data_IF_913917772923
#
_entry.id   IF_913917772923
#
_cell.length_a   1.000
_cell.length_b   1.000
_cell.length_c   1.000
_cell.angle_alpha   90.00
_cell.angle_beta   90.00
_cell.angle_gamma   90.00
#
_symmetry.space_group_name_H-M   'P 1'
#
loop_
_entity.id
_entity.type
_entity.pdbx_description
1 polymer ?
#
# COMPACT_ATOMS: atom_id res chain seq x y z
N UNK A 1 -4.16 -6.44 46.42
CA UNK A 1 -2.91 -5.14 46.04
C UNK A 1 -1.80 -4.91 45.71
N UNK A 2 -1.36 -6.28 44.92
CA UNK A 2 -0.51 -6.96 44.28
C UNK A 2 -0.88 -7.02 42.80
N UNK A 3 -1.63 -6.35 42.19
CA UNK A 3 -1.55 -6.47 40.52
C UNK A 3 -1.45 -5.35 40.04
N UNK A 4 -1.05 -4.19 40.40
CA UNK A 4 -0.41 -2.79 39.84
C UNK A 4 0.96 -2.85 40.38
N UNK A 5 1.62 -2.25 38.90
CA UNK A 5 3.21 -1.34 38.71
C UNK A 5 3.47 0.28 38.82
N UNK A 6 3.87 0.51 39.61
CA UNK A 6 3.96 1.97 40.17
C UNK A 6 5.62 2.47 39.16
N UNK A 7 5.33 3.43 38.01
CA UNK A 7 6.21 3.83 37.18
C UNK A 7 6.38 5.79 37.17
N UNK A 8 7.59 6.00 37.00
CA UNK A 8 7.72 7.16 37.23
C UNK A 8 7.91 7.88 36.06
N UNK A 9 7.91 9.14 35.50
CA UNK A 9 7.85 10.49 34.80
C UNK A 9 9.20 10.77 35.75
N UNK A 10 9.81 11.23 34.43
CA UNK A 10 11.42 12.05 34.70
C UNK A 10 11.13 13.51 34.95
N UNK A 11 9.77 13.80 35.70
CA UNK A 11 9.19 14.90 37.00
C UNK A 11 9.34 14.25 37.75
N UNK A 12 9.51 13.12 38.34
CA UNK A 12 9.15 12.32 39.45
C UNK A 12 7.31 11.93 39.69
N UNK A 13 6.69 12.16 39.02
CA UNK A 13 5.23 12.19 38.72
C UNK A 13 4.47 10.40 39.27
N UNK A 14 4.37 10.21 40.06
CA UNK A 14 4.04 8.87 39.98
C UNK A 14 2.46 8.05 39.36
N UNK A 15 2.49 7.14 38.38
CA UNK A 15 1.71 6.92 37.62
C UNK A 15 1.60 5.35 38.33
N UNK A 16 0.32 4.90 38.51
CA UNK A 16 -0.23 3.65 38.40
C UNK A 16 -0.67 2.87 37.15
N UNK A 17 -0.20 1.69 37.09
CA UNK A 17 -0.65 0.98 35.89
C UNK A 17 -0.86 -0.52 36.17
N UNK A 18 -1.55 -1.08 35.53
CA UNK A 18 -1.68 -2.92 36.07
C UNK A 18 -0.29 -3.42 35.41
N UNK A 19 -0.40 -5.04 36.07
CA UNK A 19 1.18 -5.70 35.91
C UNK A 19 1.01 -5.81 34.37
N UNK A 20 1.79 -6.31 34.31
CA UNK A 20 2.38 -6.15 32.05
C UNK A 20 1.71 -4.80 31.82
N UNK A 21 1.79 -3.58 32.06
CA UNK A 21 1.72 -2.86 31.24
C UNK A 21 2.94 -2.32 30.62
N UNK A 22 2.64 -1.59 29.08
CA UNK A 22 4.13 -1.47 28.84
C UNK A 22 3.96 0.18 28.46
N UNK A 23 5.19 0.65 28.26
CA UNK A 23 5.92 1.79 27.80
C UNK A 23 4.59 2.37 26.81
N UNK A 24 3.81 1.76 26.40
CA UNK A 24 2.72 2.42 25.62
C UNK A 24 1.48 3.06 26.79
N UNK A 25 1.47 1.66 27.33
CA UNK A 25 0.15 1.85 28.21
C UNK A 25 0.45 3.45 29.06
N UNK A 26 1.59 3.41 29.58
CA UNK A 26 2.20 4.78 30.52
C UNK A 26 2.37 5.78 29.40
N UNK A 27 2.28 6.01 28.39
CA UNK A 27 2.29 7.42 27.31
C UNK A 27 0.94 7.75 27.46
N UNK A 28 -0.20 6.67 27.01
CA UNK A 28 -1.52 7.05 27.44
C UNK A 28 -1.95 7.18 28.73
N UNK A 29 -1.43 6.41 29.77
CA UNK A 29 -1.67 7.12 31.14
C UNK A 29 -1.57 8.13 31.63
N UNK A 30 0.01 9.25 30.74
CA UNK A 30 0.05 10.17 31.22
C UNK A 30 -0.78 11.19 30.31
N UNK A 31 -0.85 11.45 29.01
CA UNK A 31 -1.78 11.66 28.39
C UNK A 31 -2.00 11.44 26.84
N UNK A 32 -3.19 11.16 26.46
CA UNK A 32 -3.22 10.44 25.08
C UNK A 32 -2.66 11.46 23.85
N UNK A 33 -2.29 12.60 23.66
CA UNK A 33 -1.10 13.04 22.65
C UNK A 33 0.35 12.68 23.28
N UNK A 34 0.80 11.87 24.34
CA UNK A 34 2.06 11.57 24.55
C UNK A 34 2.19 10.03 23.92
N UNK A 35 0.63 9.30 24.27
CA UNK A 35 0.36 7.97 23.48
C UNK A 35 0.88 8.07 21.88
N UNK A 36 -0.16 8.95 21.50
CA UNK A 36 -0.56 9.12 19.78
C UNK A 36 0.62 9.75 18.90
N UNK A 37 1.83 10.73 19.82
CA UNK A 37 3.02 10.75 18.94
C UNK A 37 4.29 9.87 19.61
N UNK A 38 3.82 8.50 20.09
CA UNK A 38 5.22 8.15 20.98
C UNK A 38 5.73 6.72 19.78
N UNK A 39 6.86 7.20 20.02
CA UNK A 39 8.02 6.30 18.68
C UNK A 39 9.11 5.65 19.10
N UNK A 40 9.24 6.13 20.82
CA UNK A 40 10.12 4.94 21.19
C UNK A 40 9.98 5.49 23.03
N UNK A 41 10.88 4.51 23.20
CA UNK A 41 10.79 4.84 24.84
C UNK A 41 11.98 4.39 25.46
N UNK A 42 12.63 5.36 26.98
CA UNK A 42 13.46 5.15 28.00
C UNK A 42 13.09 4.34 29.11
N UNK A 43 13.74 3.08 29.41
CA UNK A 43 13.21 2.82 31.08
C UNK A 43 14.71 3.00 31.64
N UNK A 44 14.95 3.97 32.59
CA UNK A 44 15.96 3.99 33.46
C UNK A 44 16.98 4.71 32.53
N UNK A 45 16.97 5.42 32.01
CA UNK A 45 18.02 5.91 30.83
C UNK A 45 18.21 5.24 29.71
N UNK A 46 18.13 4.02 29.79
CA UNK A 46 18.46 3.02 28.37
C UNK A 46 16.99 3.21 27.78
N UNK A 47 17.25 2.95 26.18
CA UNK A 47 16.48 3.19 24.80
C UNK A 47 16.15 1.43 24.99
N UNK A 48 14.96 1.44 25.62
CA UNK A 48 13.56 -0.13 25.40
C UNK A 48 12.93 0.23 24.12
N UNK A 49 12.84 -1.57 24.05
CA UNK A 49 11.62 -1.73 23.41
C UNK A 49 10.26 -1.32 23.58
N UNK A 50 8.88 -0.92 22.74
CA UNK A 50 8.04 -0.38 23.37
C UNK A 50 7.31 -1.21 23.77
N UNK A 51 7.33 -2.51 23.89
CA UNK A 51 6.59 -3.87 24.07
C UNK A 51 7.00 -4.42 25.64
N UNK A 52 8.34 -3.71 26.15
CA UNK A 52 8.88 -3.95 27.15
C UNK A 52 7.88 -3.98 28.80
N UNK A 53 7.81 -4.84 29.39
CA UNK A 53 7.04 -5.02 31.01
C UNK A 53 7.21 -4.18 31.36
N UNK A 54 6.60 -3.04 31.88
CA UNK A 54 7.08 -1.98 33.17
C UNK A 54 6.85 -2.50 34.60
N UNK A 55 8.57 -2.49 34.86
CA UNK A 55 8.22 -2.69 36.83
C UNK A 55 8.27 -1.76 37.66
N UNK A 56 8.02 -2.15 38.82
CA UNK A 56 7.68 -1.10 40.43
C UNK A 56 9.09 -0.51 40.06
N UNK A 57 9.18 0.74 40.31
CA UNK A 57 10.31 1.84 40.24
C UNK A 57 10.90 2.42 39.30
N UNK A 58 10.19 1.69 38.44
CA UNK A 58 10.88 2.54 36.24
C UNK A 58 10.38 3.77 36.34
N UNK A 59 12.12 4.60 35.89
CA UNK A 59 11.06 5.84 35.34
C UNK A 59 11.37 5.57 33.93
N UNK A 60 10.58 6.05 33.58
CA UNK A 60 10.12 5.59 31.88
C UNK A 60 9.72 7.52 31.26
N UNK A 61 10.58 7.72 29.94
CA UNK A 61 11.07 8.67 29.48
C UNK A 61 9.99 8.25 28.06
N UNK A 62 9.27 8.97 27.26
CA UNK A 62 8.42 8.66 26.30
C UNK A 62 9.29 9.58 25.07
N UNK A 63 10.01 8.72 24.03
CA UNK A 63 10.31 9.61 22.69
C UNK A 63 9.28 9.89 21.99
N UNK A 64 8.76 11.03 21.62
CA UNK A 64 7.66 11.52 20.72
C UNK A 64 8.27 12.26 19.53
N UNK A 65 7.27 12.03 18.28
CA UNK A 65 7.52 12.68 17.16
C UNK A 65 5.75 13.02 16.90
N UNK A 66 5.72 14.50 16.03
CA UNK A 66 4.70 14.80 15.95
C UNK A 66 3.53 14.37 14.49
N UNK A 67 4.89 13.69 13.48
CA UNK A 67 4.13 13.07 12.18
C UNK A 67 3.52 11.41 12.40
N UNK A 68 4.20 11.15 13.86
CA UNK A 68 3.64 9.66 14.03
C UNK A 68 2.40 9.52 14.21
N UNK A 69 1.42 8.61 13.78
CA UNK A 69 0.25 7.94 13.61
C UNK A 69 0.68 6.84 14.39
N UNK A 70 -0.15 6.51 15.56
CA UNK A 70 -0.13 5.16 16.24
C UNK A 70 -0.89 4.17 15.16
N UNK A 71 0.40 2.89 15.13
CA UNK A 71 0.30 1.63 14.62
C UNK A 71 -1.02 1.17 15.04
N UNK A 72 -1.96 0.08 14.32
CA UNK A 72 -3.09 -0.20 14.33
C UNK A 72 -2.49 -1.77 15.71
N UNK A 73 -1.51 -2.25 15.38
CA UNK A 73 -1.46 -3.70 15.85
C UNK A 73 -0.91 -3.04 17.44
N UNK A 74 -0.55 -1.75 18.03
CA UNK A 74 -0.74 -1.51 19.03
C UNK A 74 -1.58 -2.59 20.34
N UNK A 75 -3.11 -1.90 19.34
CA UNK A 75 -4.56 -2.53 19.95
C UNK A 75 -4.01 -3.86 20.58
N UNK A 76 -3.59 -4.93 20.07
CA UNK A 76 -3.32 -6.27 20.46
C UNK A 76 -2.23 -6.50 22.14
N UNK A 77 -1.33 -5.07 22.01
CA UNK A 77 -0.06 -5.30 22.79
C UNK A 77 -0.55 -4.77 24.34
N UNK A 78 -1.14 -3.50 24.12
CA UNK A 78 -1.96 -2.83 25.09
C UNK A 78 -2.54 -2.85 26.20
N UNK A 79 -2.29 -3.65 27.41
CA UNK A 79 -2.87 -3.89 28.55
C UNK A 79 -3.93 -3.01 29.41
N UNK A 80 -4.20 -1.80 28.69
CA UNK A 80 -4.85 -0.89 29.82
C UNK A 80 -6.02 -0.68 28.35
N UNK A 81 -7.53 -0.43 28.94
CA UNK A 81 -8.23 -0.13 28.44
C UNK A 81 -8.27 1.11 27.99
N UNK A 82 -7.90 2.27 28.58
CA UNK A 82 -7.53 4.23 28.09
C UNK A 82 -6.98 3.90 26.63
N UNK A 83 -5.14 2.91 26.70
CA UNK A 83 -4.68 3.13 25.57
C UNK A 83 -4.98 2.19 24.33
N UNK A 84 -5.83 1.34 24.52
CA UNK A 84 -6.49 0.39 23.44
C UNK A 84 -7.78 1.45 22.55
N UNK A 85 -8.56 2.24 23.73
CA UNK A 85 -9.80 2.91 22.85
C UNK A 85 -8.97 4.20 22.46
N UNK A 86 -7.93 4.48 22.89
CA UNK A 86 -7.49 5.75 22.15
C UNK A 86 -6.37 5.16 20.91
N UNK A 87 -5.74 4.07 20.70
CA UNK A 87 -5.37 3.93 19.50
C UNK A 87 -6.10 3.28 18.29
N UNK A 88 -7.68 2.91 19.35
CA UNK A 88 -8.47 2.51 18.17
C UNK A 88 -9.26 3.63 17.45
N UNK A 89 -9.59 4.72 18.32
CA UNK A 89 -10.27 5.75 17.78
C UNK A 89 -8.72 6.64 16.91
N UNK A 90 -7.42 6.82 16.92
CA UNK A 90 -6.44 7.44 16.40
C UNK A 90 -6.56 6.72 14.77
N UNK A 91 -6.44 5.44 14.87
CA UNK A 91 -6.49 4.68 13.72
C UNK A 91 -7.92 5.07 13.26
N UNK A 92 -9.09 4.87 13.57
CA UNK A 92 -10.50 5.14 13.01
C UNK A 92 -10.37 6.84 11.96
N UNK A 93 -9.79 7.50 13.13
CA UNK A 93 -9.56 9.02 12.45
C UNK A 93 -8.36 9.27 11.21
N UNK A 94 -7.26 8.11 11.50
CA UNK A 94 -6.35 8.53 10.35
C UNK A 94 -7.14 7.66 9.27
N UNK A 95 -7.99 6.64 9.59
CA UNK A 95 -8.38 6.14 8.29
C UNK A 95 -9.62 6.74 7.58
N UNK A 96 -10.43 7.42 8.27
CA UNK A 96 -11.78 8.48 7.99
C UNK A 96 -10.51 9.64 7.00
N UNK A 97 -9.88 10.29 7.57
CA UNK A 97 -9.00 10.88 6.57
C UNK A 97 -8.43 10.54 5.63
N UNK A 98 -7.58 9.36 5.24
CA UNK A 98 -7.16 9.03 4.42
C UNK A 98 -8.25 8.83 3.08
N UNK A 99 -9.67 7.72 3.62
CA UNK A 99 -9.94 7.32 2.12
C UNK A 99 -11.78 7.84 2.50
N UNK A 100 -12.69 9.06 3.15
CA UNK A 100 -13.34 9.26 3.35
C UNK A 100 -13.52 10.32 2.08
N UNK A 101 -12.24 11.01 1.08
CA UNK A 101 -12.77 12.04 0.15
C UNK A 101 -12.32 10.73 -1.14
N UNK A 102 -12.05 9.98 -1.03
CA UNK A 102 -12.26 8.85 -2.08
C UNK A 102 -14.10 8.21 -2.47
N UNK A 103 -14.12 7.74 -1.35
CA UNK A 103 -15.32 7.41 -0.77
C UNK A 103 -16.67 8.26 -1.74
N UNK A 104 -16.56 9.68 -1.57
CA UNK A 104 -17.40 10.66 -1.67
C UNK A 104 -17.23 10.58 -3.06
N UNK A 105 -16.26 10.60 -3.82
CA UNK A 105 -16.37 10.87 -5.37
C UNK A 105 -16.68 9.20 -6.05
N UNK A 106 -16.33 8.14 -5.22
CA UNK A 106 -17.00 6.75 -5.72
C UNK A 106 -18.13 6.44 -5.41
N UNK A 107 -18.88 7.46 -4.83
CA UNK A 107 -20.34 7.37 -4.46
C UNK A 107 -20.88 8.60 -5.37
N UNK A 108 -20.53 9.38 -5.81
CA UNK A 108 -20.79 10.76 -6.33
C UNK A 108 -20.82 10.11 -7.93
N UNK A 109 -19.80 9.33 -8.43
CA UNK A 109 -19.71 9.13 -9.81
C UNK A 109 -21.32 7.67 -9.93
N UNK A 110 -20.71 7.32 -9.26
CA UNK A 110 -22.17 5.97 -8.76
C UNK A 110 -23.48 6.33 -8.84
N UNK A 111 -23.66 7.24 -8.35
CA UNK A 111 -24.86 8.10 -8.47
C UNK A 111 -25.50 9.02 -9.55
N UNK A 112 -24.12 9.55 -10.00
CA UNK A 112 -24.41 10.22 -11.11
C UNK A 112 -24.49 9.11 -12.40
N UNK A 113 -24.04 8.02 -12.96
CA UNK A 113 -24.21 7.30 -13.73
C UNK A 113 -25.73 6.64 -13.38
N UNK A 114 -26.35 6.25 -12.51
CA UNK A 114 -27.77 5.99 -12.23
C UNK A 114 -28.81 6.85 -12.25
N UNK A 115 -28.38 8.38 -13.15
CA UNK A 115 -29.12 9.50 -13.12
C UNK A 115 -29.56 9.79 -12.03
N UNK A 116 -29.05 9.78 -10.63
CA UNK A 116 -29.33 10.48 -9.19
C UNK A 116 -28.64 10.92 -8.27
N UNK A 117 -28.58 12.18 -7.58
CA UNK A 117 -27.67 12.88 -6.82
C UNK A 117 -27.15 12.55 -5.45
N UNK A 118 -26.12 12.79 -5.74
CA UNK A 118 -25.21 11.99 -4.32
C UNK A 118 -25.79 13.18 -3.31
N UNK A 119 -25.78 12.98 -2.07
CA UNK A 119 -26.17 14.10 -1.00
C UNK A 119 -25.48 13.10 0.46
N UNK A 120 -25.18 13.67 1.60
CA UNK A 120 -24.68 13.27 2.68
C UNK A 120 -25.63 12.59 3.61
N UNK A 121 -26.74 13.21 3.56
CA UNK A 121 -28.24 13.51 4.06
C UNK A 121 -28.82 11.93 3.59
N UNK A 122 -28.58 11.82 2.44
CA UNK A 122 -29.40 10.44 2.21
C UNK A 122 -28.76 9.45 2.47
N UNK A 123 -27.62 9.42 3.16
CA UNK A 123 -26.82 8.38 3.95
C UNK A 123 -27.01 8.20 5.14
N UNK A 124 -27.68 9.48 5.90
CA UNK A 124 -28.29 8.62 7.63
C UNK A 124 -28.97 8.44 7.65
N UNK A 125 -30.08 7.86 6.41
CA UNK A 125 -31.26 7.49 6.95
C UNK A 125 -30.76 6.20 6.97
N UNK A 126 -29.73 5.33 6.04
CA UNK A 126 -29.61 4.03 5.74
C UNK A 126 -28.16 3.59 6.48
N UNK A 127 -27.68 4.47 7.65
CA UNK A 127 -26.40 3.69 8.09
C UNK A 127 -26.76 2.21 8.82
N UNK A 128 -28.02 1.96 9.39
CA UNK A 128 -28.51 0.73 10.13
C UNK A 128 -28.38 -0.28 9.09
N UNK A 129 -28.48 0.21 7.83
CA UNK A 129 -28.77 -1.11 6.84
C UNK A 129 -27.81 -1.12 6.17
N UNK A 130 -26.66 -0.32 6.28
CA UNK A 130 -24.80 -0.64 5.90
C UNK A 130 -24.19 -1.08 7.02
N UNK A 131 -24.53 -0.98 8.05
CA UNK A 131 -23.63 -1.69 9.20
C UNK A 131 -22.79 -0.90 9.74
N UNK A 132 -23.07 0.35 9.81
CA UNK A 132 -22.61 1.59 10.32
C UNK A 132 -22.68 2.77 11.15
N UNK A 133 -22.28 3.52 12.05
CA UNK A 133 -22.65 4.45 13.45
C UNK A 133 -22.91 5.59 12.25
N UNK A 134 -21.83 5.84 11.70
CA UNK A 134 -21.93 7.06 10.97
C UNK A 134 -21.82 7.61 9.32
N UNK A 135 -21.73 8.61 8.85
CA UNK A 135 -21.62 8.98 7.81
C UNK A 135 -19.90 8.98 7.15
N UNK A 136 -19.47 9.15 8.03
CA UNK A 136 -17.57 9.59 7.54
C UNK A 136 -17.12 7.76 7.47
N UNK A 137 -17.78 6.98 8.31
CA UNK A 137 -17.50 5.20 8.77
C UNK A 137 -18.06 4.50 6.98
N UNK A 138 -18.99 4.98 6.25
CA UNK A 138 -19.71 4.71 5.39
C UNK A 138 -18.77 5.07 4.05
N UNK A 139 -18.45 6.54 3.85
CA UNK A 139 -17.45 6.58 3.08
C UNK A 139 -15.94 6.15 3.00
N UNK A 140 -15.37 6.04 4.23
CA UNK A 140 -14.21 5.27 4.51
C UNK A 140 -14.63 4.06 3.97
N UNK A 141 -15.37 3.15 4.29
CA UNK A 141 -15.82 2.04 3.66
C UNK A 141 -15.43 1.74 2.50
N UNK A 142 -16.23 2.48 1.70
CA UNK A 142 -16.52 2.57 0.39
C UNK A 142 -14.92 3.23 0.06
N UNK A 143 -14.18 4.16 0.43
CA UNK A 143 -13.08 4.40 -0.22
C UNK A 143 -11.78 3.61 -0.25
N UNK A 144 -12.30 2.22 0.90
CA UNK A 144 -11.26 1.34 1.24
C UNK A 144 -11.83 0.35 0.25
N UNK A 145 -12.85 0.16 -0.25
CA UNK A 145 -13.30 -1.22 -1.27
C UNK A 145 -13.97 -2.30 0.13
N UNK A 146 -14.17 -1.69 1.33
CA UNK A 146 -15.10 -2.64 1.99
C UNK A 146 -16.51 -2.94 2.27
N UNK A 147 -17.33 -1.68 1.90
CA UNK A 147 -18.12 -1.56 1.14
C UNK A 147 -18.57 -1.16 -0.49
N UNK A 148 -19.18 -1.93 -1.08
CA UNK A 148 -19.62 -1.68 -2.62
C UNK A 148 -20.52 -0.35 -2.34
N UNK A 149 -20.33 0.38 -3.70
CA UNK A 149 -21.15 1.56 -4.12
C UNK A 149 -22.49 1.00 -4.52
N UNK A 150 -22.41 -0.31 -5.06
CA UNK A 150 -23.93 -0.61 -5.73
C UNK A 150 -24.47 -1.01 -4.12
N UNK A 151 -23.56 -1.43 -2.93
CA UNK A 151 -25.00 -1.91 -1.66
C UNK A 151 -25.62 -0.60 -0.81
N UNK A 152 -24.73 0.52 -0.86
CA UNK A 152 -24.91 1.81 -0.50
C UNK A 152 -25.54 2.57 -1.52
N UNK A 153 -25.87 1.89 -2.90
CA UNK A 153 -26.89 2.32 -3.96
C UNK A 153 -27.98 1.85 -3.71
N UNK A 154 -28.39 0.77 -3.09
CA UNK A 154 -29.52 -0.18 -2.88
C UNK A 154 -30.13 -0.03 -1.61
N UNK A 155 -29.33 0.57 -0.74
CA UNK A 155 -29.46 0.93 0.11
C UNK A 155 -30.60 2.09 0.55
N UNK A 156 -30.07 3.71 -0.14
CA UNK A 156 -30.62 4.62 -0.22
C UNK A 156 -31.87 4.29 -1.94
N UNK A 157 -31.86 3.88 -2.52
CA UNK A 157 -32.68 3.32 -4.02
C UNK A 157 -32.98 1.85 -3.95
N UNK A 158 -33.99 1.59 -3.00
CA UNK A 158 -34.33 -0.52 -3.15
C UNK A 158 -34.70 -0.70 -4.44
N UNK A 159 -35.03 -0.12 -5.19
CA UNK A 159 -35.65 -0.40 -7.09
C UNK A 159 -34.73 -0.64 -7.36
N UNK A 160 -33.43 0.36 -7.01
CA UNK A 160 -31.83 0.63 -8.44
C UNK A 160 -31.80 -1.45 -8.83
N UNK A 161 -31.54 -1.70 -10.18
CA UNK A 161 -31.15 -2.65 -10.61
C UNK A 161 -29.33 -1.56 -11.49
N UNK A 162 -28.58 -2.80 -10.92
CA UNK A 162 -27.49 -2.00 -11.17
C UNK A 162 -27.11 -2.75 -12.79
N UNK A 163 -26.60 -1.98 -13.90
CA UNK A 163 -26.98 -2.39 -15.23
C UNK A 163 -25.64 -2.47 -15.69
N UNK A 164 -24.42 -2.48 -14.83
CA UNK A 164 -22.54 -2.84 -15.04
C UNK A 164 -22.85 -3.85 -15.58
N UNK A 165 -22.34 -4.09 -16.89
CA UNK A 165 -21.74 -5.26 -17.43
C UNK A 165 -20.33 -5.41 -16.63
N UNK A 166 -20.92 -6.42 -15.41
CA UNK A 166 -19.67 -6.84 -14.54
C UNK A 166 -19.85 -8.11 -15.43
N UNK A 167 -18.32 -8.53 -15.88
CA UNK A 167 -17.84 -9.78 -16.42
C UNK A 167 -17.76 -10.32 -14.87
N UNK A 168 -18.99 -11.25 -14.54
CA UNK A 168 -18.73 -11.70 -12.84
C UNK A 168 -17.41 -12.53 -12.95
N UNK A 169 -16.69 -12.46 -11.60
CA UNK A 169 -15.92 -13.26 -11.44
C UNK A 169 -15.75 -14.32 -11.63
N UNK A 170 -15.31 -15.38 -12.44
CA UNK A 170 -15.54 -16.59 -12.74
C UNK A 170 -15.21 -17.73 -11.13
N UNK A 171 -16.64 -17.71 -10.60
CA UNK A 171 -16.20 -19.19 -9.16
C UNK A 171 -15.09 -20.13 -10.20
N UNK A 172 -14.28 -20.88 -9.76
CA UNK A 172 -13.42 -22.04 -9.72
C UNK A 172 -14.66 -23.21 -10.34
N UNK A 173 -14.65 -23.12 -11.17
CA UNK A 173 -15.89 -24.52 -11.71
C UNK A 173 -14.53 -25.54 -11.85
N UNK A 174 -15.13 -26.59 -11.41
CA UNK A 174 -14.20 -27.62 -11.69
C UNK A 174 -14.24 -27.77 -12.68
N UNK A 175 -13.55 -28.85 -13.98
CA UNK A 175 -13.45 -28.75 -14.90
C UNK A 175 -14.10 -29.76 -15.77
N UNK A 176 -14.62 -29.19 -16.91
CA UNK A 176 -14.98 -29.55 -17.91
C UNK A 176 -16.34 -29.55 -18.87
N UNK A 177 -17.18 -28.47 -18.29
CA UNK A 177 -18.27 -27.69 -19.29
C UNK A 177 -18.96 -26.60 -19.94
N UNK A 178 -18.05 -26.24 -21.02
CA UNK A 178 -18.68 -24.85 -21.22
C UNK A 178 -19.84 -24.48 -22.07
N UNK A 179 -20.71 -24.01 -21.75
CA UNK A 179 -21.49 -23.10 -22.73
C UNK A 179 -21.08 -21.68 -23.06
N UNK A 180 -20.71 -21.21 -24.11
CA UNK A 180 -20.29 -19.80 -24.44
C UNK A 180 -21.40 -19.60 -25.54
N UNK A 181 -22.22 -18.83 -24.86
CA UNK A 181 -23.02 -17.74 -25.77
C UNK A 181 -22.53 -16.69 -26.30
N UNK A 182 -22.44 -16.53 -27.35
CA UNK A 182 -21.39 -14.68 -27.84
C UNK A 182 -23.29 -14.35 -28.32
N UNK A 183 -22.63 -12.85 -28.21
CA UNK A 183 -23.48 -11.83 -29.04
C UNK A 183 -23.52 -12.02 -30.61
N UNK A 184 -23.50 -13.14 -31.12
CA UNK A 184 -23.42 -13.24 -32.37
C UNK A 184 -23.78 -14.82 -33.17
N UNK A 185 -23.94 -15.94 -32.30
CA UNK A 185 -25.48 -16.77 -32.75
C UNK A 185 -24.59 -17.89 -33.62
N UNK A 186 -22.92 -18.09 -33.43
CA UNK A 186 -22.10 -18.78 -34.29
C UNK A 186 -21.62 -20.02 -33.58
N UNK A 187 -21.80 -21.22 -34.23
CA UNK A 187 -21.08 -22.27 -33.45
C UNK A 187 -20.14 -22.90 -34.24
N UNK A 188 -18.45 -23.06 -33.36
CA UNK A 188 -17.75 -23.54 -34.48
C UNK A 188 -17.06 -24.77 -33.51
N UNK A 189 -16.55 -25.60 -33.95
CA UNK A 189 -16.31 -27.07 -33.83
C UNK A 189 -14.84 -27.21 -34.42
N UNK A 190 -14.20 -27.29 -33.40
CA UNK A 190 -12.35 -27.31 -34.07
C UNK A 190 -12.13 -28.90 -33.07
N UNK A 191 -11.54 -30.05 -33.90
CA UNK A 191 -11.58 -31.26 -33.71
C UNK A 191 -9.60 -31.03 -33.69
N UNK A 192 -9.28 -32.20 -32.35
CA UNK A 192 -8.04 -31.52 -31.73
C UNK A 192 -7.08 -31.99 -32.66
N UNK A 193 -5.39 -31.63 -32.45
CA UNK A 193 -4.23 -32.36 -32.31
C UNK A 193 -3.45 -31.72 -33.59
N UNK A 194 -1.73 -31.60 -33.40
CA UNK A 194 -0.72 -31.11 -33.33
C UNK A 194 -0.30 -30.41 -34.69
N UNK A 195 0.95 -29.66 -34.20
CA UNK A 195 2.01 -30.03 -34.74
C UNK A 195 2.90 -28.89 -33.88
N UNK A 196 4.22 -29.11 -34.24
CA UNK A 196 5.70 -28.58 -33.34
C UNK A 196 5.78 -27.06 -34.16
N UNK A 197 6.90 -26.74 -33.34
CA UNK A 197 8.17 -25.99 -33.54
C UNK A 197 8.43 -24.42 -33.61
N UNK A 198 9.62 -23.82 -33.08
CA UNK A 198 9.95 -23.12 -33.18
C UNK A 198 9.80 -20.83 -33.18
N UNK A 199 9.42 -20.44 -32.64
CA UNK A 199 10.58 -19.49 -32.95
C UNK A 199 11.06 -18.71 -31.53
N UNK A 200 12.57 -18.29 -31.54
CA UNK A 200 13.36 -17.36 -30.76
C UNK A 200 12.44 -15.83 -31.12
N UNK A 201 12.30 -15.19 -30.01
CA UNK A 201 12.38 -13.82 -30.42
C UNK A 201 13.27 -13.15 -29.34
N UNK A 202 14.13 -12.59 -29.68
CA UNK A 202 15.37 -11.66 -29.42
C UNK A 202 15.28 -10.65 -28.12
N UNK A 203 15.31 -10.57 -27.08
CA UNK A 203 15.40 -9.71 -26.04
C UNK A 203 16.57 -8.54 -26.07
N UNK A 204 16.71 -7.54 -27.06
CA UNK A 204 17.33 -6.81 -26.84
C UNK A 204 17.16 -4.86 -25.93
N UNK A 205 18.33 -5.32 -25.37
CA UNK A 205 17.83 -3.96 -24.45
C UNK A 205 18.89 -4.31 -22.86
N UNK A 206 20.39 -4.31 -23.70
CA UNK A 206 21.47 -4.31 -22.84
C UNK A 206 22.77 -2.81 -22.94
N UNK A 207 22.56 -1.60 -22.62
CA UNK A 207 23.41 -0.69 -23.03
C UNK A 207 24.82 -1.03 -22.72
N UNK A 208 25.62 -1.04 -23.61
CA UNK A 208 26.59 -1.27 -23.18
C UNK A 208 27.83 0.02 -22.55
N UNK A 209 28.44 -0.12 -21.42
CA UNK A 209 29.58 0.71 -20.85
C UNK A 209 30.75 0.01 -20.47
N UNK A 210 31.68 0.71 -21.48
CA UNK A 210 33.41 -0.16 -21.25
C UNK A 210 33.95 0.07 -20.17
N UNK A 211 34.24 -0.98 -19.26
CA UNK A 211 35.69 -0.82 -18.61
C UNK A 211 36.57 -2.25 -17.77
N UNK A 212 36.78 -3.17 -18.87
CA UNK A 212 38.02 -4.10 -18.80
C UNK A 212 37.59 -5.36 -17.76
N UNK A 213 37.65 -6.49 -18.65
CA UNK A 213 38.17 -7.89 -17.91
C UNK A 213 36.37 -8.41 -17.63
N UNK A 214 35.61 -8.76 -17.88
CA UNK A 214 34.89 -9.79 -17.98
C UNK A 214 33.76 -8.91 -17.56
N UNK A 215 32.87 -8.50 -18.67
CA UNK A 215 31.59 -8.16 -18.12
C UNK A 215 30.12 -9.19 -17.45
N UNK A 216 30.30 -9.49 -16.71
CA UNK A 216 29.33 -10.00 -16.17
C UNK A 216 27.70 -8.87 -16.37
N UNK A 217 27.26 -9.19 -16.72
CA UNK A 217 25.93 -8.24 -17.49
C UNK A 217 25.16 -7.35 -15.67
N UNK A 218 24.98 -6.81 -15.50
CA UNK A 218 24.40 -5.49 -13.91
C UNK A 218 23.11 -5.82 -15.14
N UNK A 219 22.04 -6.14 -14.56
CA UNK A 219 20.63 -5.73 -14.11
C UNK A 219 20.23 -5.16 -12.72
N UNK A 220 18.88 -4.59 -13.19
CA UNK A 220 17.68 -4.37 -12.19
C UNK A 220 17.16 -5.52 -11.81
N UNK A 221 16.76 -5.79 -10.44
CA UNK A 221 15.89 -6.36 -10.00
C UNK A 221 14.10 -5.63 -10.20
N UNK A 222 12.95 -6.67 -10.56
CA UNK A 222 11.82 -6.45 -11.01
C UNK A 222 11.23 -4.80 -9.85
N UNK A 223 11.37 -4.68 -9.41
CA UNK A 223 11.08 -3.64 -8.19
C UNK A 223 11.54 -2.35 -9.08
N UNK A 224 13.14 -2.40 -9.37
CA UNK A 224 13.91 -1.79 -10.15
C UNK A 224 14.23 -0.91 -8.79
N UNK A 225 15.70 -0.11 -9.04
CA UNK A 225 16.41 0.97 -8.21
C UNK A 225 16.70 2.14 -9.09
N UNK A 226 16.99 3.29 -8.28
CA UNK A 226 17.30 4.59 -8.62
C UNK A 226 18.09 5.23 -8.01
N UNK A 227 18.82 6.44 -9.06
CA UNK A 227 19.77 6.94 -7.64
C UNK A 227 19.29 7.25 -6.71
N UNK A 228 19.92 7.37 -5.27
CA UNK A 228 19.61 7.53 -4.13
C UNK A 228 19.32 6.52 -3.32
N UNK A 229 19.15 5.59 -4.01
CA UNK A 229 18.99 4.39 -3.05
C UNK A 229 19.95 3.55 -2.84
N UNK A 230 20.21 2.81 -1.32
CA UNK A 230 21.17 2.32 -1.11
C UNK A 230 20.11 0.86 -2.04
N UNK A 231 22.06 -0.03 -2.42
CA UNK A 231 22.01 -0.51 -3.54
C UNK A 231 22.84 -1.78 -2.91
N UNK A 232 22.10 -3.24 -3.37
CA UNK A 232 23.43 -4.70 -2.98
C UNK A 232 23.45 -4.77 -4.58
N UNK A 233 24.24 -5.79 -4.83
CA UNK A 233 24.37 -6.30 -5.72
C UNK A 233 24.52 -8.08 -5.47
N UNK A 234 23.76 -8.80 -5.78
CA UNK A 234 23.56 -10.65 -6.03
C UNK A 234 24.28 -11.11 -7.04
N UNK A 235 25.24 -11.55 -7.26
CA UNK A 235 25.36 -12.11 -8.07
C UNK A 235 25.07 -14.15 -8.53
N UNK A 236 24.47 -14.09 -9.90
CA UNK A 236 23.56 -14.88 -10.17
C UNK A 236 24.25 -15.97 -11.43
N UNK A 237 24.19 -16.87 -10.90
CA UNK A 237 24.95 -18.25 -11.89
C UNK A 237 24.38 -17.88 -12.91
N UNK A 238 24.49 -17.70 -14.07
CA UNK A 238 24.40 -17.70 -15.86
C UNK A 238 24.05 -16.32 -15.85
N UNK A 239 23.23 -15.60 -15.01
CA UNK A 239 22.56 -14.07 -15.11
C UNK A 239 23.62 -12.71 -15.14
N UNK A 240 24.69 -12.87 -14.42
CA UNK A 240 25.56 -12.02 -14.22
C UNK A 240 24.86 -11.23 -12.64
N UNK A 241 25.43 -9.95 -12.16
CA UNK A 241 25.11 -9.27 -11.60
C UNK A 241 23.39 -8.17 -10.92
N UNK A 242 22.40 -8.93 -10.19
CA UNK A 242 21.28 -8.47 -9.85
C UNK A 242 21.36 -7.13 -9.17
N UNK A 243 21.18 -5.86 -9.25
CA UNK A 243 21.21 -5.08 -8.45
C UNK A 243 19.84 -4.51 -7.65
N UNK A 244 20.06 -4.63 -6.33
CA UNK A 244 18.55 -4.73 -5.41
C UNK A 244 19.03 -3.55 -4.47
N UNK A 245 17.25 -2.61 -4.47
CA UNK A 245 17.86 -2.10 -3.14
C UNK A 245 17.82 -2.24 -1.89
N UNK A 246 18.53 -2.25 -0.61
CA UNK A 246 19.04 -3.13 0.06
C UNK A 246 17.44 -3.09 1.33
N UNK A 247 16.18 -2.55 1.02
CA UNK A 247 15.13 -3.03 1.83
C UNK A 247 14.54 -3.85 1.14
N UNK A 248 14.49 -4.39 -0.09
CA UNK A 248 14.13 -5.63 -1.22
C UNK A 248 13.82 -6.72 -0.32
N UNK A 249 12.56 -7.34 0.17
CA UNK A 249 12.58 -8.72 0.73
C UNK A 249 12.80 -9.45 0.04
N UNK A 250 13.51 -9.52 -1.16
CA UNK A 250 14.28 -10.28 -2.11
C UNK A 250 15.12 -10.86 -1.99
N UNK A 251 15.75 -9.97 -0.88
CA UNK A 251 17.22 -10.24 -0.48
C UNK A 251 17.24 -11.20 0.90
N UNK A 252 15.89 -11.72 1.18
CA UNK A 252 15.50 -12.63 2.26
C UNK A 252 16.16 -14.15 2.05
N UNK A 253 16.15 -13.83 0.75
CA UNK A 253 16.26 -15.41 -0.38
C UNK A 253 17.90 -15.89 -0.36
N UNK A 254 18.80 -14.72 -0.28
CA UNK A 254 20.21 -14.74 -0.35
C UNK A 254 21.20 -14.80 1.19
N UNK A 255 20.57 -14.75 2.71
CA UNK A 255 20.42 -14.34 3.84
C UNK A 255 21.99 -15.60 3.80
N UNK A 256 21.74 -16.99 3.32
CA UNK A 256 22.44 -18.01 3.49
C UNK A 256 23.59 -18.06 2.77
N UNK A 257 23.75 -17.19 1.81
CA UNK A 257 24.71 -17.16 0.61
C UNK A 257 25.59 -16.10 0.17
N UNK A 258 26.30 -15.28 1.90
CA UNK A 258 27.30 -14.26 1.74
C UNK A 258 28.20 -14.05 0.86
N UNK A 259 28.59 -15.29 0.15
CA UNK A 259 29.75 -14.76 -0.98
C UNK A 259 29.10 -14.42 -1.90
N UNK A 260 27.29 -14.37 -2.34
CA UNK A 260 26.99 -13.68 -3.90
C UNK A 260 26.85 -12.68 -3.62
N UNK A 261 27.01 -11.68 -2.13
CA UNK A 261 27.04 -10.60 -2.14
C UNK A 261 27.60 -9.81 -2.12
N UNK A 262 27.47 -8.70 -3.14
CA UNK A 262 28.79 -7.76 -3.12
C UNK A 262 28.28 -6.19 -3.14
N UNK A 263 29.03 -5.30 -2.59
CA UNK A 263 29.11 -3.80 -2.31
C UNK A 263 28.98 -3.28 -3.16
N UNK A 264 27.79 -2.72 -3.95
CA UNK A 264 27.71 -2.10 -5.16
C UNK A 264 27.28 -0.07 -4.78
N UNK A 265 28.10 0.47 -5.13
CA UNK A 265 27.59 2.20 -5.05
C UNK A 265 27.11 2.84 -6.28
N UNK A 266 26.38 3.54 -6.41
CA UNK A 266 26.03 4.76 -7.84
C UNK A 266 27.28 5.09 -7.74
N UNK A 267 27.49 5.44 -9.30
CA UNK A 267 28.73 6.29 -9.88
C UNK A 267 27.89 6.64 -11.11
N UNK A 268 27.38 7.21 -11.29
CA UNK A 268 26.66 8.17 -12.19
C UNK A 268 27.27 8.81 -12.64
N UNK A 269 27.74 9.41 -14.09
CA UNK A 269 27.63 10.93 -14.65
C UNK A 269 26.92 11.30 -15.06
N UNK A 270 27.10 12.77 -13.94
CA UNK A 270 25.63 14.04 -14.06
C UNK A 270 25.79 14.36 -15.77
N UNK A 271 26.63 14.28 -16.60
CA UNK A 271 26.34 14.71 -17.60
C UNK A 271 25.68 13.85 -18.74
N UNK A 272 25.93 12.56 -18.46
CA UNK A 272 25.06 10.93 -18.88
C UNK A 272 23.77 10.99 -17.91
N UNK A 273 22.12 11.63 -19.06
CA UNK A 273 21.06 11.68 -18.27
C UNK A 273 20.26 10.61 -18.65
N UNK A 274 20.35 9.11 -17.85
CA UNK A 274 19.52 8.25 -17.93
C UNK A 274 18.64 8.16 -17.22
N UNK A 275 18.03 7.08 -17.71
CA UNK A 275 16.37 7.04 -16.76
C UNK A 275 16.47 5.36 -16.29
N UNK A 276 16.22 5.57 -14.80
CA UNK A 276 16.44 3.98 -14.20
C UNK A 276 15.31 3.80 -13.59
N UNK A 277 14.82 2.18 -13.60
CA UNK A 277 13.47 1.85 -13.53
C UNK A 277 13.34 2.00 -12.21
N UNK A 278 11.87 1.93 -12.03
CA UNK A 278 11.04 1.78 -10.66
C UNK A 278 9.51 1.51 -11.09
N UNK A 279 9.68 0.36 -10.39
CA UNK A 279 7.88 -0.03 -10.11
C UNK A 279 6.95 0.57 -8.84
N UNK A 280 5.59 1.37 -9.13
CA UNK A 280 4.81 1.78 -8.10
C UNK A 280 3.49 1.00 -8.06
N UNK A 281 3.14 0.90 -7.15
CA UNK A 281 1.63 0.56 -6.84
C UNK A 281 0.66 1.33 -7.10
N UNK A 282 -0.43 1.48 -7.70
CA UNK A 282 -1.27 2.76 -7.47
C UNK A 282 -2.89 2.22 -7.62
N UNK A 283 -3.46 2.55 -6.56
CA UNK A 283 -4.71 2.37 -6.71
C UNK A 283 -5.92 3.58 -6.88
N UNK A 284 -6.76 3.27 -7.69
CA UNK A 284 -7.77 4.22 -8.30
C UNK A 284 -8.98 3.69 -8.17
N UNK A 285 -9.38 5.15 -8.23
CA UNK A 285 -11.47 4.85 -9.08
C UNK A 285 -11.19 3.80 -10.37
N UNK A 286 -12.40 2.77 -10.45
CA UNK A 286 -12.21 2.43 -11.22
C UNK A 286 -14.05 2.93 -11.87
N UNK A 287 -13.13 3.47 -12.78
CA UNK A 287 -14.30 4.63 -14.16
C UNK A 287 -13.23 5.20 -15.21
N UNK A 288 -14.36 5.55 -16.63
CA UNK A 288 -14.01 5.77 -17.42
C UNK A 288 -13.07 7.22 -17.15
N UNK A 289 -11.71 7.38 -17.94
CA UNK A 289 -11.13 8.58 -17.45
C UNK A 289 -10.45 8.54 -16.65
N UNK A 290 -10.04 7.90 -15.29
CA UNK A 290 -9.14 7.58 -14.50
C UNK A 290 -7.78 6.68 -14.98
N UNK A 291 -7.44 6.30 -15.86
CA UNK A 291 -6.90 5.95 -16.42
C UNK A 291 -5.35 7.07 -17.17
N UNK A 292 -6.42 7.57 -17.80
CA UNK A 292 -5.91 8.62 -18.28
C UNK A 292 -5.48 9.93 -17.20
N UNK A 293 -5.95 10.44 -16.54
CA UNK A 293 -5.98 10.89 -15.16
C UNK A 293 -4.39 10.93 -15.03
N UNK A 294 -4.44 9.84 -14.42
CA UNK A 294 -2.88 9.13 -13.79
C UNK A 294 -1.98 9.34 -15.26
N UNK A 295 -2.07 8.81 -16.29
CA UNK A 295 -1.47 8.86 -17.55
C UNK A 295 -1.02 10.46 -17.24
N UNK A 296 -1.75 11.17 -17.81
CA UNK A 296 -1.08 12.56 -17.63
C UNK A 296 -0.46 12.92 -16.75
N UNK A 297 -1.03 12.74 -15.20
CA UNK A 297 -0.16 12.92 -14.33
C UNK A 297 1.24 12.18 -14.26
N UNK A 298 1.66 11.06 -15.04
CA UNK A 298 3.08 10.29 -15.37
C UNK A 298 3.44 11.57 -16.33
N UNK A 299 2.78 11.36 -17.65
CA UNK A 299 3.63 12.62 -18.57
C UNK A 299 4.02 13.39 -18.36
N UNK A 300 3.22 14.54 -17.27
CA UNK A 300 3.34 16.07 -16.96
C UNK A 300 4.75 15.80 -16.18
N UNK A 301 5.20 14.83 -15.31
CA UNK A 301 6.40 14.88 -14.66
C UNK A 301 7.92 14.31 -15.21
N UNK A 302 7.55 14.31 -17.02
CA UNK A 302 8.47 13.21 -17.66
C UNK A 302 9.00 11.92 -17.03
N UNK A 303 8.06 11.19 -16.79
CA UNK A 303 7.84 9.96 -16.49
C UNK A 303 7.98 9.22 -17.57
N UNK A 304 8.49 7.72 -17.91
CA UNK A 304 8.34 6.87 -18.86
C UNK A 304 7.16 5.73 -18.67
N UNK A 305 6.62 5.16 -18.88
CA UNK A 305 5.68 4.22 -18.82
C UNK A 305 6.19 3.15 -19.78
N UNK A 306 7.20 2.00 -18.72
CA UNK A 306 7.33 0.92 -20.00
C UNK A 306 6.34 -0.69 -19.90
N UNK A 307 5.92 -0.89 -18.36
CA UNK A 307 4.79 -1.46 -18.43
C UNK A 307 3.41 -1.11 -17.52
N UNK A 308 2.07 -1.63 -17.79
CA UNK A 308 0.92 -1.12 -16.93
C UNK A 308 0.47 -2.78 -16.75
N UNK A 309 -0.05 -3.33 -15.60
CA UNK A 309 -0.99 -4.61 -15.32
C UNK A 309 -1.92 -4.28 -14.34
N UNK A 310 -3.18 -4.93 -14.59
CA UNK A 310 -4.59 -4.03 -13.94
C UNK A 310 -4.24 -5.58 -12.99
N UNK A 311 -3.50 -5.26 -11.60
CA UNK A 311 -3.70 -6.72 -11.00
C UNK A 311 -4.73 -6.73 -9.94
N UNK A 312 -6.07 -5.82 -9.83
CA UNK A 312 -6.57 -6.41 -9.43
C UNK A 312 -8.26 -5.34 -9.86
N UNK A 313 -8.99 -5.95 -10.51
CA UNK A 313 -10.25 -4.97 -10.94
C UNK A 313 -11.40 -5.35 -10.12
N UNK A 314 -11.65 -4.12 -9.45
CA UNK A 314 -13.19 -4.10 -8.47
C UNK A 314 -14.23 -3.58 -9.25
N UNK A 315 -15.88 -3.60 -9.29
CA UNK A 315 -16.45 -2.45 -9.96
C UNK A 315 -16.40 -1.30 -9.43
N UNK A 316 -15.36 -0.44 -8.40
CA UNK A 316 -15.33 0.52 -7.69
C UNK A 316 -14.04 1.31 -7.57
N UNK A 317 -12.96 -0.02 -7.54
CA UNK A 317 -11.73 0.34 -7.77
C UNK A 317 -10.78 -0.55 -8.19
N UNK A 318 -9.81 0.48 -8.97
CA UNK A 318 -8.63 -0.78 -9.68
C UNK A 318 -7.34 -0.66 -8.38
N UNK A 319 -6.54 -1.63 -9.15
CA UNK A 319 -5.20 -1.73 -8.44
C UNK A 319 -4.24 -1.69 -9.43
N UNK A 320 -3.41 -1.03 -9.53
CA UNK A 320 -2.25 -0.75 -11.26
C UNK A 320 -0.78 -0.79 -10.51
N UNK A 321 -0.25 -1.74 -11.13
CA UNK A 321 1.60 -1.95 -11.04
C UNK A 321 1.78 -1.50 -12.40
N UNK A 322 2.48 -0.06 -12.00
CA UNK A 322 3.38 0.45 -13.38
C UNK A 322 4.81 0.62 -13.12
N UNK A 323 5.49 -0.20 -14.41
CA UNK A 323 6.95 0.35 -14.41
C UNK A 323 6.99 1.40 -14.82
N UNK A 324 7.80 2.18 -14.36
CA UNK A 324 8.39 3.48 -14.85
C UNK A 324 9.40 3.42 -15.15
N UNK A 325 9.80 4.65 -15.97
CA UNK A 325 11.22 5.54 -15.88
C UNK A 325 11.42 6.45 -15.25
N UNK A 326 12.61 6.47 -14.41
CA UNK A 326 12.53 8.37 -13.71
C UNK A 326 14.11 8.51 -13.61
N UNK A 327 14.21 9.56 -13.19
CA UNK A 327 15.28 10.43 -13.08
C UNK A 327 16.19 9.73 -11.68
N UNK A 328 15.52 9.90 -10.96
CA UNK A 328 16.37 9.88 -9.20
C UNK A 328 15.36 9.87 -8.36
N UNK A 329 15.53 9.32 -6.86
CA UNK A 329 14.73 9.00 -5.86
C UNK A 329 13.92 10.18 -5.91
N UNK A 330 14.23 12.39 -6.10
CA UNK A 330 13.60 12.85 -5.57
C UNK A 330 12.31 12.99 -6.79
N UNK A 331 12.49 12.66 -7.82
CA UNK A 331 11.75 12.86 -8.86
C UNK A 331 10.76 11.78 -9.11
N UNK A 332 11.11 10.39 -8.01
CA UNK A 332 9.72 9.54 -8.20
C UNK A 332 9.04 9.93 -6.71
N UNK A 333 9.55 10.18 -6.00
CA UNK A 333 9.04 11.30 -4.69
C UNK A 333 7.87 12.63 -5.48
N UNK A 334 8.59 12.87 -5.93
CA UNK A 334 7.01 14.30 -6.48
C UNK A 334 6.10 13.36 -7.57
N UNK A 335 6.53 12.84 -8.26
CA UNK A 335 5.82 11.64 -9.04
C UNK A 335 4.66 11.30 -8.09
N UNK A 336 5.00 10.02 -7.23
CA UNK A 336 4.13 9.58 -6.11
C UNK A 336 3.25 10.85 -4.96
N UNK A 337 3.90 12.07 -4.88
CA UNK A 337 3.27 13.14 -4.12
C UNK A 337 1.82 13.69 -5.67
N UNK A 338 2.44 13.99 -6.59
CA UNK A 338 1.49 14.19 -7.57
C UNK A 338 0.56 13.36 -7.91
N UNK A 339 0.43 11.79 -7.66
CA UNK A 339 -0.32 10.68 -8.30
C UNK A 339 -0.82 10.69 -6.83
N UNK A 340 -0.76 10.81 -5.75
CA UNK A 340 -1.48 10.93 -4.56
C UNK A 340 -2.60 12.40 -4.38
N UNK A 341 -2.02 13.38 -4.79
CA UNK A 341 -3.17 14.43 -4.69
C UNK A 341 -4.15 14.44 -5.99
N UNK A 342 -3.56 13.37 -7.17
CA UNK A 342 -4.97 13.19 -8.10
C UNK A 342 -5.92 12.98 -7.83
N UNK A 343 -7.42 13.15 -8.13
CA UNK A 343 -8.64 12.71 -7.93
C UNK A 343 -9.01 11.16 -7.95
N UNK A 344 -8.90 10.85 -8.76
CA UNK A 344 -8.69 9.34 -9.35
C UNK A 344 -7.87 8.48 -8.50
N UNK A 345 -7.05 8.80 -7.91
CA UNK A 345 -6.16 8.10 -7.09
C UNK A 345 -6.36 7.96 -5.48
N UNK A 346 -5.92 6.67 -5.09
CA UNK A 346 -6.79 6.64 -3.76
C UNK A 346 -5.38 6.30 -3.10
N UNK A 347 -4.26 5.76 -3.36
CA UNK A 347 -3.20 5.03 -2.97
C UNK A 347 -1.89 5.13 -3.80
N UNK A 348 -0.72 5.29 -4.06
CA UNK A 348 0.29 5.52 -4.94
C UNK A 348 1.23 5.43 -4.07
N UNK A 349 2.14 3.93 -3.86
CA UNK A 349 3.47 3.98 -3.24
C UNK A 349 4.60 3.05 -4.43
N UNK A 350 5.85 3.12 -4.26
CA UNK A 350 6.83 2.51 -4.50
C UNK A 350 6.77 1.25 -3.95
N UNK A 351 6.67 -0.28 -4.92
CA UNK A 351 6.85 -1.25 -4.14
C UNK A 351 8.47 -0.95 -4.50
N UNK A 352 8.89 -1.46 -3.24
CA UNK A 352 9.75 -1.60 -2.25
C UNK A 352 9.36 -3.08 -1.49
N UNK A 353 8.89 -3.90 -1.28
CA UNK A 353 8.51 -4.86 -0.93
C UNK A 353 7.48 -4.38 -0.06
#
# INVERSE_FOLDING_TARGET
FQDQVFCFTPKGMLIALPRGATPIDFAYAVHTDVGDTCVGAKVNGRIMPLMTELKNGDEVEIIRSKAQVPPAAWESVVVTGKARSAIRRATKNAIRKQYSGLGIRILERAFERAGKTFTKESLKQVLHRLARKDIEDVLASVGRGELASTDVMKAVFPDYKDERVTTAVPKPREEGWSKIRNAAGMLFQIPGRAARKDKDQPRDGAVPIRGVRGDLPVRFAPEGAVPGDRIVGIVQPGTGITIYPIQSPALQAFDDQPERWIDVRWDIDERTKERFPARVSVTAINAPGSLADIAQVVASNDANIHTLSMVRTAPDFTEMLIDLEVWDLKHLNRLLSQLKDNSSVSDARRVNG
#
